data_IF_708016763836
#
_entry.id   IF_708016763836
#
_cell.length_a   1.000
_cell.length_b   1.000
_cell.length_c   1.000
_cell.angle_alpha   90.00
_cell.angle_beta   90.00
_cell.angle_gamma   90.00
#
_symmetry.space_group_name_H-M   'P 1'
#
loop_
_entity.id
_entity.type
_entity.pdbx_description
1 polymer ?
#
# COMPACT_ATOMS: atom_id res chain seq x y z
N UNK A 1 15.33 7.98 22.24
CA UNK A 1 14.20 8.84 22.41
C UNK A 1 14.17 10.47 22.16
N UNK A 2 13.27 10.30 20.62
CA UNK A 2 13.56 11.71 20.38
C UNK A 2 12.51 13.40 21.17
N UNK A 3 13.15 14.45 20.76
CA UNK A 3 11.70 15.61 21.64
C UNK A 3 10.68 15.74 20.97
N UNK A 4 9.57 16.03 21.06
CA UNK A 4 8.57 16.26 19.95
C UNK A 4 8.88 16.84 19.13
N UNK A 5 9.17 18.16 19.23
CA UNK A 5 9.26 18.94 18.35
C UNK A 5 10.19 18.70 16.95
N UNK A 6 11.07 17.60 17.03
CA UNK A 6 11.98 16.98 16.38
C UNK A 6 11.35 16.37 15.41
N UNK A 7 10.25 15.17 16.25
CA UNK A 7 9.56 14.34 15.41
C UNK A 7 8.23 15.09 14.64
N UNK A 8 8.02 15.86 15.05
CA UNK A 8 7.55 16.17 14.27
C UNK A 8 7.56 16.99 13.22
N UNK A 9 8.71 17.54 13.14
CA UNK A 9 9.63 18.55 12.71
C UNK A 9 10.47 17.25 11.08
N UNK A 10 10.68 16.45 11.80
CA UNK A 10 11.01 15.31 10.50
C UNK A 10 9.98 14.18 10.05
N UNK A 11 8.62 14.30 10.61
CA UNK A 11 7.30 13.69 10.70
C UNK A 11 7.19 14.89 9.25
N UNK A 12 6.95 15.64 9.58
CA UNK A 12 6.44 17.11 8.06
C UNK A 12 7.13 17.05 7.34
N UNK A 13 8.48 17.18 7.44
CA UNK A 13 9.67 17.00 6.24
C UNK A 13 9.43 15.69 5.68
N UNK A 14 9.15 15.01 5.68
CA UNK A 14 9.15 13.66 5.34
C UNK A 14 7.84 13.22 4.72
N UNK A 15 6.67 13.75 5.07
CA UNK A 15 5.57 13.81 4.56
C UNK A 15 5.81 14.88 3.38
N UNK A 16 6.20 15.89 3.49
CA UNK A 16 6.53 17.05 2.84
C UNK A 16 7.53 16.75 1.38
N UNK A 17 8.21 16.01 1.84
CA UNK A 17 9.31 15.09 0.99
C UNK A 17 8.54 14.52 -0.08
N UNK A 18 7.70 13.11 0.18
CA UNK A 18 6.63 12.27 0.04
C UNK A 18 5.77 12.95 -1.13
N UNK A 19 5.16 13.86 -0.54
CA UNK A 19 4.38 15.03 -1.44
C UNK A 19 4.94 15.27 -2.63
N UNK A 20 6.29 15.90 -2.63
CA UNK A 20 7.07 16.83 -3.30
C UNK A 20 7.44 15.86 -4.78
N UNK A 21 7.92 14.43 -4.43
CA UNK A 21 8.34 13.19 -4.94
C UNK A 21 6.76 12.90 -5.87
N UNK A 22 5.53 12.93 -4.92
CA UNK A 22 4.34 12.24 -5.66
C UNK A 22 4.31 13.47 -7.02
N UNK A 23 3.73 14.69 -6.72
CA UNK A 23 3.79 15.79 -7.78
C UNK A 23 4.84 16.14 -8.60
N UNK A 24 6.44 15.67 -8.79
CA UNK A 24 7.11 15.61 -9.66
C UNK A 24 6.89 14.68 -10.40
N UNK A 25 6.54 13.25 -9.43
CA UNK A 25 5.74 11.99 -10.43
C UNK A 25 4.99 12.13 -11.39
N UNK A 26 3.92 12.63 -11.23
CA UNK A 26 2.94 13.65 -11.71
C UNK A 26 3.18 14.51 -12.59
N UNK A 27 4.14 15.49 -12.66
CA UNK A 27 4.65 16.14 -13.69
C UNK A 27 5.34 15.52 -14.88
N UNK A 28 5.89 14.77 -14.54
CA UNK A 28 6.79 14.11 -15.28
C UNK A 28 6.75 12.88 -15.87
N UNK A 29 5.29 12.53 -15.69
CA UNK A 29 4.82 10.81 -16.00
C UNK A 29 5.23 10.45 -17.47
N UNK A 30 5.06 11.40 -18.42
CA UNK A 30 4.99 10.91 -19.69
C UNK A 30 6.69 10.79 -20.13
N UNK A 31 7.53 11.36 -19.17
CA UNK A 31 8.80 11.37 -19.71
C UNK A 31 9.66 10.29 -18.87
N UNK A 32 9.52 9.56 -17.78
CA UNK A 32 9.87 8.84 -16.71
C UNK A 32 9.22 7.42 -17.23
N UNK A 33 7.83 7.18 -17.93
CA UNK A 33 7.41 6.14 -18.10
C UNK A 33 7.98 6.02 -19.73
N UNK A 34 8.71 6.63 -20.37
CA UNK A 34 9.44 6.14 -21.75
C UNK A 34 10.86 5.46 -21.63
N UNK A 35 11.69 5.70 -20.41
CA UNK A 35 12.76 5.60 -19.62
C UNK A 35 12.61 4.61 -18.70
N UNK A 36 12.26 4.19 -17.84
CA UNK A 36 11.89 3.92 -16.32
C UNK A 36 10.63 2.33 -16.26
N UNK A 37 10.01 2.35 -17.36
CA UNK A 37 8.67 1.41 -17.19
C UNK A 37 8.93 0.08 -16.12
N UNK A 38 9.75 -0.49 -16.36
CA UNK A 38 10.40 -1.75 -15.59
C UNK A 38 11.18 -1.17 -14.31
N UNK A 39 11.69 -0.40 -14.44
CA UNK A 39 11.81 -0.08 -12.79
C UNK A 39 10.81 0.55 -11.80
N UNK A 40 10.35 1.26 -12.73
CA UNK A 40 9.10 1.42 -11.82
C UNK A 40 8.12 1.14 -11.29
N UNK A 41 7.65 -0.56 -12.62
CA UNK A 41 6.95 -1.42 -11.69
C UNK A 41 7.85 -2.72 -11.04
N UNK A 42 8.91 -2.49 -11.12
CA UNK A 42 9.63 -3.30 -9.83
C UNK A 42 9.90 -2.08 -8.90
N UNK A 43 9.55 -0.58 -8.48
CA UNK A 43 9.46 -0.36 -7.24
C UNK A 43 7.99 -0.13 -6.90
N UNK A 44 6.56 -0.11 -7.76
CA UNK A 44 5.61 -0.27 -6.77
C UNK A 44 5.20 -2.03 -6.59
N UNK A 45 5.91 -2.95 -6.61
CA UNK A 45 6.17 -4.54 -6.13
C UNK A 45 6.56 -3.95 -4.86
N UNK A 46 7.12 -3.10 -4.14
CA UNK A 46 7.66 -2.57 -3.74
C UNK A 46 6.96 -2.22 -1.92
N UNK A 47 5.61 -2.46 -2.73
CA UNK A 47 4.51 -2.03 -1.72
C UNK A 47 4.10 -2.86 -0.46
N UNK A 48 4.54 -4.17 -1.02
CA UNK A 48 4.17 -5.18 -0.25
C UNK A 48 5.40 -5.04 1.20
N UNK A 49 5.87 -4.09 1.15
CA UNK A 49 7.06 -3.90 2.35
C UNK A 49 6.10 -2.56 3.03
N UNK A 50 5.15 -3.08 3.78
CA UNK A 50 4.60 -2.03 4.83
C UNK A 50 5.20 -2.44 5.91
N UNK A 51 4.57 -1.17 6.91
CA UNK A 51 4.41 -1.01 8.27
C UNK A 51 4.23 -2.52 8.96
N UNK A 52 3.50 -3.42 8.71
CA UNK A 52 3.10 -4.89 8.99
C UNK A 52 4.35 -5.71 8.58
N UNK A 53 5.14 -5.57 7.61
CA UNK A 53 6.19 -6.57 7.64
C UNK A 53 7.23 -5.84 7.99
N UNK A 54 7.71 -4.82 8.66
CA UNK A 54 8.72 -4.10 9.55
C UNK A 54 8.45 -4.42 10.80
N UNK A 55 7.34 -3.94 11.51
CA UNK A 55 7.20 -4.54 13.17
C UNK A 55 6.74 -6.17 13.10
N UNK A 56 5.97 -6.73 12.38
CA UNK A 56 5.76 -8.40 12.34
C UNK A 56 6.64 -9.06 12.13
N UNK A 57 8.21 -8.66 11.17
CA UNK A 57 8.93 -9.55 11.09
C UNK A 57 10.36 -9.11 12.26
N UNK A 58 10.14 -8.03 12.16
CA UNK A 58 10.88 -7.94 14.10
C UNK A 58 10.55 -8.65 14.85
N UNK A 59 9.14 -8.05 15.39
CA UNK A 59 8.78 -8.96 16.29
C UNK A 59 9.03 -10.35 16.43
N UNK A 60 8.38 -11.05 15.33
CA UNK A 60 8.87 -12.35 15.57
C UNK A 60 10.38 -12.95 15.12
N UNK A 61 10.73 -12.41 14.99
CA UNK A 61 13.02 -12.23 14.98
C UNK A 61 13.53 -13.02 16.53
N UNK A 62 12.16 -12.02 17.15
CA UNK A 62 13.08 -12.31 18.40
C UNK A 62 12.01 -13.31 19.29
N UNK A 63 11.42 -13.73 19.01
CA UNK A 63 10.54 -14.97 19.51
C UNK A 63 10.92 -16.60 18.58
N UNK A 64 11.22 -16.84 17.48
CA UNK A 64 11.65 -17.63 16.40
C UNK A 64 12.25 -17.19 15.29
N UNK A 65 13.25 -17.69 14.96
CA UNK A 65 13.87 -17.09 13.66
C UNK A 65 13.23 -17.75 12.36
N UNK A 66 12.61 -19.02 12.84
CA UNK A 66 11.66 -19.79 11.46
C UNK A 66 10.94 -19.00 11.04
N UNK A 67 10.00 -18.21 11.69
CA UNK A 67 8.47 -17.94 11.98
C UNK A 67 8.84 -16.72 10.79
N UNK A 68 10.04 -15.98 10.19
CA UNK A 68 9.50 -14.85 9.71
C UNK A 68 10.04 -15.40 7.62
N UNK A 69 10.51 -16.53 8.03
CA UNK A 69 11.35 -17.43 6.28
C UNK A 69 9.85 -17.33 5.36
N UNK A 70 8.76 -18.26 5.88
CA UNK A 70 7.97 -17.95 4.80
C UNK A 70 7.26 -16.57 4.35
N UNK A 71 7.23 -15.48 5.35
CA UNK A 71 6.94 -13.83 4.67
C UNK A 71 7.36 -13.50 3.61
N UNK A 72 9.15 -13.86 3.71
CA UNK A 72 10.22 -13.39 2.06
C UNK A 72 9.39 -14.40 0.90
N UNK A 73 9.74 -16.31 1.63
CA UNK A 73 10.10 -16.94 0.59
C UNK A 73 8.45 -17.27 -0.22
N UNK A 74 7.08 -16.49 0.44
CA UNK A 74 5.88 -17.10 -0.19
C UNK A 74 5.81 -16.05 -1.74
N UNK A 75 6.25 -14.64 -1.36
CA UNK A 75 6.22 -14.25 -2.70
C UNK A 75 7.46 -14.31 -3.28
N UNK A 76 8.37 -15.04 -3.15
CA UNK A 76 9.80 -15.74 -4.30
C UNK A 76 8.97 -16.89 -4.67
N UNK A 77 8.30 -17.64 -3.92
CA UNK A 77 7.74 -19.07 -4.81
C UNK A 77 6.62 -18.41 -5.97
N UNK A 78 5.72 -17.85 -5.14
CA UNK A 78 4.98 -16.90 -6.30
C UNK A 78 5.25 -16.43 -7.32
N UNK A 79 6.34 -15.57 -7.36
CA UNK A 79 6.67 -15.07 -8.87
C UNK A 79 7.39 -16.21 -9.31
N UNK A 80 8.39 -17.33 -9.08
CA UNK A 80 8.72 -17.61 -9.76
C UNK A 80 7.86 -19.27 -10.10
N UNK A 81 6.52 -19.95 -9.27
CA UNK A 81 6.64 -20.57 -10.15
C UNK A 81 4.86 -20.56 -10.56
N UNK A 82 4.03 -19.45 -10.11
CA UNK A 82 2.89 -18.77 -10.07
C UNK A 82 3.18 -17.61 -11.86
N UNK A 83 4.33 -17.17 -11.96
CA UNK A 83 4.47 -16.04 -12.83
C UNK A 83 3.57 -16.68 -14.24
N UNK A 84 3.20 -17.76 -14.72
CA UNK A 84 2.77 -17.77 -15.99
C UNK A 84 0.99 -17.38 -16.28
N UNK A 85 0.58 -17.80 -14.78
CA UNK A 85 -0.75 -17.66 -14.05
C UNK A 85 -0.87 -16.10 -13.52
N UNK A 86 0.14 -15.98 -13.33
CA UNK A 86 0.15 -14.12 -13.31
C UNK A 86 -0.25 -13.27 -14.46
N UNK A 87 0.40 -13.51 -15.34
CA UNK A 87 0.39 -13.27 -17.13
C UNK A 87 -0.69 -13.51 -17.62
N UNK A 88 -1.45 -14.55 -17.28
CA UNK A 88 -2.99 -14.83 -17.60
C UNK A 88 -3.80 -13.95 -16.99
N UNK A 89 -3.10 -13.31 -16.15
CA UNK A 89 -4.44 -12.57 -15.05
C UNK A 89 -4.49 -11.32 -16.39
N UNK A 90 -2.96 -10.48 -16.30
CA UNK A 90 -2.72 -9.75 -16.54
C UNK A 90 -2.83 -9.20 -18.18
N UNK A 91 -3.16 -10.36 -18.77
CA UNK A 91 -3.72 -10.38 -20.32
C UNK A 91 -5.08 -10.43 -20.41
N UNK A 92 -5.63 -11.01 -19.25
CA UNK A 92 -7.51 -11.21 -19.23
C UNK A 92 -7.91 -9.63 -18.67
N UNK A 93 -7.11 -9.10 -17.69
CA UNK A 93 -7.53 -7.29 -17.32
C UNK A 93 -7.45 -6.23 -18.57
N UNK A 94 -6.81 -6.41 -18.94
CA UNK A 94 -6.31 -6.11 -19.91
C UNK A 94 -7.13 -6.10 -21.37
N UNK A 95 -7.42 -6.93 -22.10
CA UNK A 95 -8.00 -7.39 -23.33
C UNK A 95 -10.11 -6.81 -22.32
N UNK A 96 -9.83 -6.88 -21.59
CA UNK A 96 -11.55 -6.29 -21.49
C UNK A 96 -11.37 -5.37 -20.45
N UNK A 97 -10.24 -4.90 -20.25
CA UNK A 97 -10.65 -3.78 -19.70
C UNK A 97 -10.98 -3.04 -18.22
N UNK A 98 -10.85 -4.18 -17.45
CA UNK A 98 -11.03 -4.77 -16.21
C UNK A 98 -9.97 -3.84 -15.02
N UNK A 99 -10.96 -2.86 -14.48
CA UNK A 99 -10.14 -2.27 -13.39
C UNK A 99 -9.79 -3.07 -12.06
N UNK A 100 -10.82 -3.53 -11.71
CA UNK A 100 -10.83 -4.38 -10.40
C UNK A 100 -10.53 -6.17 -10.67
N UNK A 101 -10.51 -6.57 -9.21
CA UNK A 101 -10.53 -7.80 -8.94
C UNK A 101 -11.71 -8.20 -8.95
N UNK A 102 -12.85 -7.55 -8.52
CA UNK A 102 -14.38 -8.09 -8.21
C UNK A 102 -14.86 -8.02 -10.07
N UNK A 103 -14.24 -7.01 -11.07
CA UNK A 103 -14.75 -7.04 -12.41
C UNK A 103 -14.47 -8.79 -12.89
N UNK A 104 -12.63 -8.82 -12.78
CA UNK A 104 -11.81 -10.10 -13.20
C UNK A 104 -12.59 -11.17 -13.12
N UNK A 105 -13.43 -11.12 -11.72
CA UNK A 105 -14.26 -12.27 -10.91
C UNK A 105 -15.14 -12.58 -12.21
N UNK A 106 -15.83 -11.32 -11.85
CA UNK A 106 -17.48 -11.36 -12.47
C UNK A 106 -17.36 -11.07 -13.92
N UNK A 107 -16.29 -11.01 -14.74
CA UNK A 107 -16.23 -11.89 -16.47
C UNK A 107 -15.69 -13.09 -16.33
N UNK A 108 -14.83 -13.67 -15.73
CA UNK A 108 -14.88 -15.34 -15.25
C UNK A 108 -16.91 -16.21 -14.96
N UNK A 109 -17.27 -15.44 -14.90
CA UNK A 109 -18.64 -16.32 -14.27
C UNK A 109 -19.86 -15.49 -15.10
N UNK A 110 -19.22 -15.19 -16.28
CA UNK A 110 -20.23 -14.84 -17.56
C UNK A 110 -20.82 -13.61 -16.82
N UNK A 111 -19.72 -12.62 -16.36
CA UNK A 111 -20.69 -11.04 -16.18
C UNK A 111 -21.81 -11.22 -14.92
N UNK A 112 -21.67 -11.63 -13.80
CA UNK A 112 -22.30 -11.82 -12.76
C UNK A 112 -22.34 -10.63 -12.07
N UNK A 113 -23.48 -9.81 -12.22
CA UNK A 113 -23.32 -8.33 -11.86
C UNK A 113 -23.08 -9.01 -9.88
N UNK A 114 -24.11 -9.52 -9.54
CA UNK A 114 -24.30 -9.72 -8.25
C UNK A 114 -22.81 -10.62 -7.29
N UNK A 115 -22.24 -11.23 -8.44
CA UNK A 115 -20.56 -11.88 -8.01
C UNK A 115 -19.85 -10.65 -7.84
N UNK A 116 -19.84 -9.57 -9.10
CA UNK A 116 -18.69 -8.23 -8.41
C UNK A 116 -19.18 -7.36 -7.30
N UNK A 117 -20.62 -7.33 -6.56
CA UNK A 117 -21.17 -6.91 -5.69
C UNK A 117 -20.67 -7.65 -4.47
N UNK A 118 -21.13 -9.16 -4.57
CA UNK A 118 -20.25 -9.85 -3.45
C UNK A 118 -18.76 -9.45 -2.85
N UNK A 119 -17.74 -9.79 -4.29
CA UNK A 119 -16.92 -9.47 -3.85
C UNK A 119 -15.91 -8.06 -3.53
N UNK A 120 -16.89 -7.46 -4.20
CA UNK A 120 -16.37 -6.16 -3.30
C UNK A 120 -16.51 -5.71 -1.99
N UNK A 121 -17.69 -5.93 -1.44
CA UNK A 121 -18.43 -6.20 -0.33
C UNK A 121 -17.15 -7.08 0.61
N UNK A 122 -16.69 -8.25 0.11
CA UNK A 122 -15.80 -9.32 0.92
C UNK A 122 -14.43 -8.29 0.99
N UNK A 123 -14.03 -7.71 -0.31
CA UNK A 123 -12.80 -7.13 -0.25
C UNK A 123 -13.04 -5.80 0.67
N UNK A 124 -13.78 -5.10 0.45
CA UNK A 124 -14.50 -3.85 1.90
C UNK A 124 -13.68 -4.80 3.12
N UNK A 125 -14.58 -5.44 3.60
CA UNK A 125 -14.54 -6.26 4.82
C UNK A 125 -13.32 -6.55 4.82
N UNK A 126 -12.56 -7.18 3.97
CA UNK A 126 -11.04 -7.46 4.36
C UNK A 126 -10.14 -6.60 4.18
N UNK A 127 -10.49 -5.13 3.82
CA UNK A 127 -9.13 -4.27 3.74
C UNK A 127 -9.45 -3.43 4.64
N UNK A 128 -10.65 -2.81 5.18
CA UNK A 128 -11.03 -2.08 6.75
C UNK A 128 -9.71 -2.97 8.12
N UNK A 129 -9.83 -3.71 8.39
CA UNK A 129 -9.27 -3.83 9.12
C UNK A 129 -7.75 -4.04 9.72
N UNK A 130 -6.89 -4.28 7.96
CA UNK A 130 -5.82 -4.34 7.67
C UNK A 130 -5.12 -2.57 7.63
N UNK A 131 -6.18 -1.46 7.01
CA UNK A 131 -6.09 -0.29 7.06
C UNK A 131 -5.58 0.19 8.72
N UNK A 132 -7.09 -0.40 9.56
CA UNK A 132 -6.97 0.01 10.85
C UNK A 132 -5.45 -0.41 11.34
N UNK A 133 -4.85 -1.10 11.29
CA UNK A 133 -3.62 -1.94 11.66
C UNK A 133 -2.94 -1.54 11.41
N UNK A 134 -2.60 -1.13 9.86
CA UNK A 134 -1.42 -0.01 9.91
C UNK A 134 -1.63 1.38 10.11
N UNK A 135 -2.90 2.00 10.49
CA UNK A 135 -2.83 2.99 10.87
C UNK A 135 -1.81 3.14 12.71
N UNK A 136 -2.77 1.77 13.08
CA UNK A 136 -2.34 1.55 14.39
C UNK A 136 -0.93 1.35 15.09
N UNK A 137 -0.19 0.47 13.84
CA UNK A 137 1.19 0.61 13.63
C UNK A 137 1.94 1.65 13.30
N UNK A 138 1.62 2.92 13.02
CA UNK A 138 1.90 4.10 12.69
C UNK A 138 1.99 4.93 13.78
N UNK A 139 0.75 4.66 14.69
CA UNK A 139 0.77 5.73 15.50
C UNK A 139 1.94 4.99 17.26
N UNK A 140 1.52 3.93 16.90
CA UNK A 140 2.61 2.59 17.94
C UNK A 140 3.93 3.13 17.81
N UNK A 141 4.74 3.50 16.24
CA UNK A 141 6.10 3.92 16.32
C UNK A 141 6.49 4.75 16.84
N UNK A 142 5.59 6.16 16.73
CA UNK A 142 5.39 7.54 16.84
C UNK A 142 5.39 7.41 18.38
N UNK A 143 4.65 6.55 19.12
CA UNK A 143 4.16 6.89 21.09
C UNK A 143 5.81 5.64 21.15
N UNK A 144 6.44 5.06 20.53
CA UNK A 144 7.67 4.60 20.97
C UNK A 144 8.99 5.36 20.69
N UNK A 145 8.93 6.61 20.19
CA UNK A 145 10.08 7.58 19.51
C UNK A 145 10.25 8.73 20.19
N UNK A 146 8.69 9.09 21.13
CA UNK A 146 8.92 10.21 22.04
C UNK A 146 9.16 10.13 23.64
N UNK A 147 9.68 11.26 23.49
CA UNK A 147 10.95 11.72 24.82
C UNK A 147 9.69 11.82 26.15
N UNK A 148 8.85 12.33 25.88
CA UNK A 148 7.44 12.93 26.64
C UNK A 148 6.50 12.51 26.07
N UNK A 149 5.44 11.96 26.56
CA UNK A 149 4.56 11.20 26.51
C UNK A 149 3.05 12.30 26.89
N UNK A 150 3.16 13.63 26.09
CA UNK A 150 2.59 14.59 26.15
C UNK A 150 1.53 14.49 25.10
N UNK A 151 1.21 13.75 24.43
CA UNK A 151 0.31 13.46 23.13
C UNK A 151 -0.58 12.52 23.42
N UNK A 152 -1.96 12.32 23.16
CA UNK A 152 -2.42 11.12 23.32
C UNK A 152 -2.34 9.94 22.43
N UNK A 153 -2.54 9.16 22.25
CA UNK A 153 -2.35 8.39 20.85
C UNK A 153 -3.67 8.41 20.09
N UNK A 154 -4.61 8.67 20.65
CA UNK A 154 -6.39 9.61 19.68
C UNK A 154 -5.68 10.86 18.61
N UNK A 155 -4.87 11.92 19.32
CA UNK A 155 -4.59 12.98 18.88
C UNK A 155 -3.71 12.69 17.73
N UNK A 156 -2.41 11.62 17.83
CA UNK A 156 -1.77 11.07 16.92
C UNK A 156 -2.28 10.79 15.88
N UNK A 157 -3.33 9.48 16.18
CA UNK A 157 -4.24 8.78 14.82
C UNK A 157 -4.97 10.00 14.16
N UNK A 158 -5.46 10.59 14.81
CA UNK A 158 -6.36 11.74 14.01
C UNK A 158 -5.54 11.97 13.00
N UNK A 159 -4.60 13.02 13.13
CA UNK A 159 -3.35 13.73 12.37
C UNK A 159 -2.75 13.00 11.39
N UNK A 160 -2.47 11.73 11.77
CA UNK A 160 -1.74 10.71 10.76
C UNK A 160 -3.14 10.76 9.61
N UNK A 161 -4.15 10.18 10.37
CA UNK A 161 -5.82 9.21 9.21
C UNK A 161 -5.88 10.60 8.25
N UNK A 162 -5.90 12.25 9.04
CA UNK A 162 -6.19 13.42 8.20
C UNK A 162 -5.49 13.46 7.31
N UNK A 163 -3.71 13.56 7.04
CA UNK A 163 -2.93 13.86 6.29
C UNK A 163 -2.97 12.80 5.25
N UNK A 164 -3.30 11.12 5.79
CA UNK A 164 -3.38 10.28 4.69
C UNK A 164 -4.28 10.43 3.78
N UNK A 165 -5.36 10.74 4.50
CA UNK A 165 -7.06 10.82 3.81
C UNK A 165 -7.03 12.31 2.23
N UNK A 166 -5.93 13.27 2.95
CA UNK A 166 -5.39 14.41 2.01
C UNK A 166 -5.05 13.90 1.11
N UNK A 167 -4.25 12.90 0.92
CA UNK A 167 -3.10 13.03 0.36
C UNK A 167 -3.55 11.63 -0.89
N UNK A 168 -4.25 10.98 -0.27
CA UNK A 168 -5.49 9.92 -1.21
C UNK A 168 -6.39 10.49 -1.74
N UNK A 169 -6.99 11.79 -1.58
CA UNK A 169 -7.59 12.29 -2.04
C UNK A 169 -7.09 13.09 -3.35
N UNK A 170 -6.04 13.72 -2.90
CA UNK A 170 -5.27 14.79 -3.97
C UNK A 170 -4.71 14.07 -5.28
N UNK A 171 -3.68 12.57 -5.04
CA UNK A 171 -3.34 11.90 -5.72
C UNK A 171 -4.13 10.13 -5.73
N UNK A 172 -4.61 9.86 -5.42
CA UNK A 172 -5.10 8.68 -5.37
C UNK A 172 -6.77 8.17 -6.53
N UNK A 173 -7.51 9.46 -6.08
CA UNK A 173 -8.69 9.56 -6.74
C UNK A 173 -9.02 10.03 -8.06
N UNK A 174 -7.64 10.86 -8.36
CA UNK A 174 -7.40 11.74 -9.20
C UNK A 174 -7.24 10.64 -10.37
N UNK A 175 -6.65 9.29 -10.26
CA UNK A 175 -5.95 8.81 -11.37
C UNK A 175 -6.19 7.19 -12.07
N UNK A 176 -7.56 6.88 -11.22
CA UNK A 176 -8.11 5.60 -11.45
C UNK A 176 -8.13 5.26 -12.67
N UNK A 177 -7.95 5.62 -13.58
CA UNK A 177 -7.74 5.76 -15.36
C UNK A 177 -6.15 4.95 -15.66
N UNK A 178 -6.76 3.28 -15.31
CA UNK A 178 -5.41 2.25 -16.28
C UNK A 178 -5.31 2.26 -17.89
N UNK A 179 -6.21 2.87 -17.87
CA UNK A 179 -6.07 2.56 -19.24
C UNK A 179 -6.12 4.15 -20.42
N UNK A 180 -5.13 4.90 -20.06
CA UNK A 180 -4.26 6.05 -20.23
C UNK A 180 -3.00 5.31 -20.26
N UNK A 181 -2.86 5.05 -21.95
CA UNK A 181 -1.47 4.33 -22.72
C UNK A 181 -1.15 4.92 -23.54
#
# INVERSE_FOLDING_TARGET
MFPNWQLVLLSLAYIGLLFLIAFLGDRYRHQLAKKGQSIIYALTLGVYCTSWSFLGTTGQASTSLLSHLPIYLGPILLFVFAWPFIQRIIRVSLKLHLTSIADLLAARFGKSHNLAIMVTIVALIGTMPYIALQLNSMVYSFQQLQIDQSYTSWHIGLVVSLVLAVFTVLFGIRHIDVTER
#
